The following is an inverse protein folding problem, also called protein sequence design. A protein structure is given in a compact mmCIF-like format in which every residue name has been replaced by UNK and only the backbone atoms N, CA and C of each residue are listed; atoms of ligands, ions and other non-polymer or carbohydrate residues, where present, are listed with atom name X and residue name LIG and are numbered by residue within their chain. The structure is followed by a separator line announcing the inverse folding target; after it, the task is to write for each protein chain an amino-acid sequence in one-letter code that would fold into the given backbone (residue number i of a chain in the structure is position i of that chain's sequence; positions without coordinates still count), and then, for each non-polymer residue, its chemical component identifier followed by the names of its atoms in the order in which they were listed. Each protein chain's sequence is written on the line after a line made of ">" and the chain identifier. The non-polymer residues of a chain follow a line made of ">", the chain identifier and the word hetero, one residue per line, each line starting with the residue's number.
data_IF_722027503063
#
_entry.id   IF_722027503063
#
_cell.length_a   1.000
_cell.length_b   1.000
_cell.length_c   1.000
_cell.angle_alpha   90.00
_cell.angle_beta   90.00
_cell.angle_gamma   90.00
#
_symmetry.space_group_name_H-M   'P 1'
#
loop_
_entity.id
_entity.type
_entity.pdbx_description
1 polymer ?
#
# COMPACT_ATOMS: atom_id res chain seq x y z
N UNK A 1 31.28 -46.98 20.68
CA UNK A 1 31.95 -45.59 19.68
C UNK A 1 31.19 -44.80 18.93
N UNK A 2 30.51 -45.13 18.25
CA UNK A 2 29.28 -44.54 17.40
C UNK A 2 28.20 -44.01 17.77
N UNK A 3 27.26 -44.38 19.53
CA UNK A 3 26.23 -43.96 19.59
C UNK A 3 26.61 -42.63 20.57
N UNK A 4 28.12 -42.74 21.26
CA UNK A 4 28.82 -41.37 22.11
C UNK A 4 28.68 -40.33 21.51
N UNK A 5 29.08 -40.15 20.25
CA UNK A 5 29.77 -39.28 19.06
C UNK A 5 28.15 -38.88 18.10
N UNK A 6 27.07 -39.56 17.95
CA UNK A 6 26.15 -38.96 17.75
C UNK A 6 25.43 -38.37 18.72
N UNK A 7 25.07 -39.00 19.58
CA UNK A 7 24.60 -38.33 21.10
C UNK A 7 24.95 -37.21 21.38
N UNK A 8 26.68 -37.06 21.02
CA UNK A 8 27.27 -35.65 21.54
C UNK A 8 27.04 -34.20 20.42
N UNK A 9 26.96 -34.84 19.10
CA UNK A 9 26.59 -34.02 17.88
C UNK A 9 24.64 -33.43 18.01
N UNK A 10 23.99 -34.48 18.52
CA UNK A 10 22.62 -33.70 18.95
C UNK A 10 22.55 -33.07 19.84
N UNK A 11 23.14 -33.09 20.73
CA UNK A 11 23.23 -32.07 21.89
C UNK A 11 24.21 -30.14 21.54
N UNK A 12 24.74 -31.15 20.58
CA UNK A 12 25.35 -29.42 19.73
C UNK A 12 24.55 -28.94 18.97
N UNK A 13 23.84 -29.40 18.16
CA UNK A 13 22.68 -29.06 17.42
C UNK A 13 22.05 -28.22 18.13
N UNK A 14 21.15 -28.87 19.42
CA UNK A 14 20.19 -28.30 20.25
C UNK A 14 20.85 -27.10 21.13
N UNK A 15 22.02 -27.08 21.29
CA UNK A 15 22.48 -25.64 21.83
C UNK A 15 23.04 -25.08 20.98
N UNK A 16 23.22 -24.71 19.22
CA UNK A 16 22.82 -24.08 19.13
C UNK A 16 21.51 -23.57 18.58
N UNK A 17 20.92 -24.31 18.02
CA UNK A 17 19.36 -23.90 17.94
C UNK A 17 18.67 -23.26 19.19
N UNK A 18 19.22 -23.73 20.50
CA UNK A 18 19.09 -22.20 21.82
C UNK A 18 19.68 -20.88 21.35
N UNK A 19 20.83 -21.03 21.21
CA UNK A 19 22.05 -19.62 21.01
C UNK A 19 21.04 -19.20 19.61
N UNK A 20 20.90 -19.52 18.82
CA UNK A 20 20.52 -18.74 17.23
C UNK A 20 18.74 -18.48 18.18
N UNK A 21 17.56 -19.07 18.81
CA UNK A 21 16.78 -18.31 19.18
C UNK A 21 16.88 -17.62 19.86
N UNK A 22 17.35 -17.72 20.66
CA UNK A 22 18.12 -16.37 22.08
C UNK A 22 18.15 -14.92 21.06
N UNK A 23 19.26 -15.21 19.97
CA UNK A 23 19.59 -14.02 19.91
C UNK A 23 18.66 -13.84 18.50
N UNK A 24 17.61 -14.53 18.04
CA UNK A 24 16.42 -13.87 17.56
C UNK A 24 15.65 -13.30 18.35
N UNK A 25 15.23 -13.65 19.42
CA UNK A 25 14.41 -12.97 20.38
C UNK A 25 15.32 -11.86 20.80
N UNK A 26 16.38 -11.34 20.84
CA UNK A 26 17.63 -10.49 21.27
C UNK A 26 16.99 -9.06 19.90
N UNK A 27 17.30 -9.75 19.60
CA UNK A 27 16.96 -8.88 17.99
C UNK A 27 16.00 -8.64 17.67
N UNK A 28 14.37 -9.22 17.85
CA UNK A 28 13.47 -8.77 17.78
C UNK A 28 13.06 -7.86 19.11
N UNK A 29 13.52 -7.98 19.78
CA UNK A 29 13.31 -6.96 21.33
C UNK A 29 14.26 -5.38 21.06
N UNK A 30 15.57 -5.59 20.74
CA UNK A 30 16.52 -4.63 19.95
C UNK A 30 15.74 -3.66 19.16
N UNK A 31 14.85 -4.35 17.70
CA UNK A 31 14.34 -3.85 16.63
C UNK A 31 12.85 -2.96 17.33
N UNK A 32 12.27 -3.52 18.49
CA UNK A 32 10.63 -2.93 18.83
C UNK A 32 11.48 -1.93 20.04
N UNK A 33 12.39 -2.09 20.71
CA UNK A 33 12.54 -0.62 21.30
C UNK A 33 13.53 0.67 20.69
N UNK A 34 14.41 0.25 19.44
CA UNK A 34 14.57 1.25 18.21
C UNK A 34 13.30 1.58 17.75
N UNK A 35 12.16 1.31 17.38
CA UNK A 35 11.22 1.70 17.00
C UNK A 35 10.25 2.27 17.59
N UNK A 36 10.35 2.07 18.91
CA UNK A 36 9.61 2.87 20.27
C UNK A 36 10.36 4.18 20.46
N UNK A 37 11.69 4.30 20.03
CA UNK A 37 12.65 5.54 20.53
C UNK A 37 11.98 6.03 19.14
N UNK A 38 12.01 5.76 17.87
CA UNK A 38 11.28 6.39 16.72
C UNK A 38 9.85 7.62 17.09
N UNK A 39 9.17 6.46 17.53
CA UNK A 39 7.95 7.32 17.61
C UNK A 39 7.67 8.32 18.89
N UNK A 40 8.83 8.66 19.66
CA UNK A 40 8.44 9.31 20.65
C UNK A 40 7.98 10.87 20.53
N UNK A 41 6.86 11.24 20.65
CA UNK A 41 5.93 12.28 20.48
C UNK A 41 7.23 13.74 20.26
N UNK A 42 8.21 13.98 21.41
CA UNK A 42 8.67 14.99 20.97
C UNK A 42 10.41 15.12 19.66
N UNK A 43 10.23 13.77 18.97
CA UNK A 43 11.06 13.22 17.97
C UNK A 43 9.89 13.61 16.69
N UNK A 44 8.94 12.90 16.83
CA UNK A 44 8.09 13.25 15.64
C UNK A 44 7.32 15.13 15.87
N UNK A 45 7.10 15.64 16.82
CA UNK A 45 6.80 16.61 16.87
C UNK A 45 7.17 17.69 15.44
N UNK A 46 8.45 17.76 14.69
CA UNK A 46 8.72 18.57 13.51
C UNK A 46 7.64 17.84 12.40
N UNK A 47 7.70 16.97 11.97
CA UNK A 47 6.89 15.88 11.20
C UNK A 47 5.45 16.12 11.87
N UNK A 48 4.75 16.61 12.64
CA UNK A 48 3.53 16.31 12.35
C UNK A 48 2.92 18.03 12.67
N UNK A 49 4.34 19.10 13.02
CA UNK A 49 4.19 20.41 12.98
C UNK A 49 3.61 21.03 11.10
N UNK A 50 4.84 20.27 10.23
CA UNK A 50 4.74 20.49 9.36
C UNK A 50 4.07 19.69 8.33
N UNK A 51 3.19 18.97 8.48
CA UNK A 51 1.73 17.91 8.19
C UNK A 51 0.59 18.92 8.80
N UNK A 52 0.94 19.32 9.53
CA UNK A 52 -0.27 19.93 10.29
C UNK A 52 -0.65 21.45 9.10
N UNK A 53 0.50 21.88 8.76
CA UNK A 53 0.57 22.94 7.98
C UNK A 53 0.36 23.21 6.31
N UNK A 54 1.14 21.76 5.84
CA UNK A 54 0.81 21.87 4.71
C UNK A 54 -0.59 20.86 4.52
N UNK A 55 -1.55 20.37 5.78
CA UNK A 55 -2.69 20.09 5.89
C UNK A 55 -3.95 21.16 5.77
N UNK A 56 -3.34 22.65 6.04
CA UNK A 56 -4.48 24.09 5.37
C UNK A 56 -4.06 24.37 4.57
N UNK A 57 -2.98 24.02 3.65
CA UNK A 57 -3.35 24.54 2.06
C UNK A 57 -3.35 23.31 0.93
N UNK A 58 -4.01 22.05 1.54
CA UNK A 58 -4.72 21.17 0.53
C UNK A 58 -5.26 21.32 -0.27
N UNK A 59 -5.49 21.15 -1.25
CA UNK A 59 -6.76 21.59 -2.90
C UNK A 59 -7.67 20.22 -2.33
N UNK A 60 -9.24 20.57 -2.70
CA UNK A 60 -10.21 20.40 -3.12
C UNK A 60 -9.93 18.94 -4.25
N UNK A 61 -10.10 17.56 -3.67
CA UNK A 61 -10.00 16.70 -4.44
C UNK A 61 -11.40 16.57 -4.58
N UNK A 62 -11.58 16.22 -6.57
CA UNK A 62 -12.53 15.72 -6.94
C UNK A 62 -12.85 14.24 -7.89
N UNK A 63 -13.97 13.75 -7.31
CA UNK A 63 -13.91 12.15 -8.02
C UNK A 63 -13.81 12.89 -9.89
N UNK A 64 -13.03 12.45 -10.55
CA UNK A 64 -13.14 12.68 -12.20
C UNK A 64 -13.27 11.22 -12.74
N UNK A 65 -12.72 9.83 -11.98
CA UNK A 65 -12.96 8.82 -12.86
C UNK A 65 -13.60 7.91 -12.45
N UNK A 66 -14.49 7.05 -13.38
CA UNK A 66 -14.92 6.22 -13.47
C UNK A 66 -14.71 4.68 -13.72
N UNK A 67 -15.19 3.26 -12.92
CA UNK A 67 -15.00 2.50 -13.01
C UNK A 67 -16.56 1.68 -12.86
N UNK A 68 -17.09 0.73 -13.97
CA UNK A 68 -17.89 0.18 -14.07
C UNK A 68 -17.64 -1.40 -13.58
N UNK A 69 -17.94 -2.26 -12.44
CA UNK A 69 -17.79 -3.39 -12.08
C UNK A 69 -18.87 -3.84 -11.74
N UNK A 70 -19.41 -5.17 -12.30
CA UNK A 70 -20.68 -5.60 -12.12
C UNK A 70 -22.28 -4.78 -12.64
N UNK A 71 -21.92 -4.03 -13.37
CA UNK A 71 -23.09 -3.59 -13.63
C UNK A 71 -23.48 -1.78 -12.96
N UNK A 72 -22.20 -1.82 -12.02
CA UNK A 72 -22.22 -0.55 -10.84
C UNK A 72 -21.24 0.10 -11.42
N UNK A 73 -21.54 1.90 -11.40
CA UNK A 73 -20.66 2.53 -12.02
C UNK A 73 -19.85 3.08 -10.63
N UNK A 74 -19.14 3.13 -10.36
CA UNK A 74 -17.95 3.31 -9.26
C UNK A 74 -16.78 4.77 -9.83
N UNK A 75 -17.43 5.83 -8.92
CA UNK A 75 -16.51 7.12 -9.31
C UNK A 75 -15.76 7.57 -8.25
N UNK A 76 -14.57 7.84 -8.64
CA UNK A 76 -13.53 7.77 -7.75
C UNK A 76 -12.04 9.04 -8.28
N UNK A 77 -11.92 9.33 -7.27
CA UNK A 77 -10.56 10.54 -7.39
C UNK A 77 -8.98 9.85 -8.08
N UNK A 78 -8.17 9.98 -9.15
CA UNK A 78 -7.35 9.51 -9.59
C UNK A 78 -6.30 9.44 -8.92
N UNK A 79 -5.24 8.62 -8.77
CA UNK A 79 -4.07 8.86 -8.02
C UNK A 79 -3.60 10.63 -8.18
N UNK A 80 -3.64 10.09 -9.55
CA UNK A 80 -2.57 11.43 -10.03
C UNK A 80 -3.42 12.83 -9.18
N UNK A 81 -4.65 13.06 -9.51
CA UNK A 81 -5.55 14.23 -9.19
C UNK A 81 -5.05 14.43 -7.47
N UNK A 82 -5.26 13.07 -6.53
CA UNK A 82 -5.02 13.06 -5.19
C UNK A 82 -3.25 13.89 -5.12
N UNK A 83 -2.61 12.83 -5.81
CA UNK A 83 -1.12 13.92 -5.53
C UNK A 83 -0.98 15.05 -6.05
N UNK A 84 -1.56 15.44 -7.36
CA UNK A 84 -1.32 16.90 -7.64
C UNK A 84 -2.24 17.85 -6.31
N UNK A 85 -2.88 17.65 -5.49
CA UNK A 85 -3.71 18.27 -4.84
C UNK A 85 -3.18 18.83 -3.37
N UNK A 86 -1.86 17.56 -3.32
CA UNK A 86 -1.16 17.59 -1.54
C UNK A 86 -0.04 17.82 -1.99
N UNK A 87 0.67 17.47 -3.02
CA UNK A 87 1.97 17.20 -3.19
C UNK A 87 2.69 18.94 -3.14
N UNK A 88 2.43 19.78 -3.86
CA UNK A 88 2.77 21.14 -3.63
C UNK A 88 2.89 21.58 -1.81
N UNK A 89 1.42 21.66 -1.48
CA UNK A 89 1.58 21.85 -0.18
C UNK A 89 2.96 20.79 0.81
N UNK A 90 2.81 19.94 0.47
CA UNK A 90 3.86 18.59 1.48
C UNK A 90 5.00 19.27 1.11
N UNK A 91 5.50 19.50 0.13
CA UNK A 91 6.92 19.66 -0.66
C UNK A 91 7.38 21.53 0.35
N UNK A 92 6.63 22.17 0.22
CA UNK A 92 6.54 23.84 0.81
C UNK A 92 6.56 23.58 2.12
N UNK A 93 6.52 22.62 2.59
CA UNK A 93 6.71 21.97 4.35
C UNK A 93 7.56 20.67 4.23
N UNK A 94 8.53 20.94 3.86
CA UNK A 94 9.67 19.73 4.03
C UNK A 94 9.44 18.34 4.01
N UNK A 95 7.70 17.91 3.85
CA UNK A 95 7.38 16.34 3.55
C UNK A 95 7.75 15.81 2.30
N UNK A 96 8.11 15.05 2.31
CA UNK A 96 8.05 14.09 0.95
C UNK A 96 7.40 12.80 1.37
N UNK A 97 6.01 12.63 0.44
CA UNK A 97 5.59 11.56 0.15
C UNK A 97 6.03 10.16 -0.47
N UNK A 98 6.52 8.71 0.22
CA UNK A 98 6.28 7.70 -0.73
C UNK A 98 5.84 6.52 -0.70
N UNK A 99 5.89 5.60 -1.84
CA UNK A 99 4.96 4.33 -1.74
C UNK A 99 5.53 3.56 -1.93
N UNK A 100 6.07 2.50 -1.01
CA UNK A 100 6.79 0.96 -1.46
C UNK A 100 5.77 0.22 -1.62
N UNK A 101 5.84 -1.03 -2.54
CA UNK A 101 5.11 -2.32 -2.68
C UNK A 101 6.07 -3.53 -2.41
N UNK A 102 5.94 -4.20 -1.58
CA UNK A 102 6.48 -5.02 -0.54
C UNK A 102 5.79 -6.01 -0.53
N UNK A 103 6.77 -7.29 -1.09
CA UNK A 103 5.85 -8.61 -1.25
C UNK A 103 5.72 -9.16 0.28
N UNK A 104 4.66 -10.14 0.31
CA UNK A 104 4.12 -11.14 1.17
C UNK A 104 4.38 -12.09 0.73
N UNK A 105 5.36 -13.33 1.60
CA UNK A 105 5.47 -14.65 1.24
C UNK A 105 3.73 -15.00 2.14
N UNK A 106 2.97 -15.51 1.81
CA UNK A 106 2.21 -16.48 2.72
C UNK A 106 1.23 -17.87 2.27
N UNK A 107 2.10 -18.67 3.11
CA UNK A 107 2.29 -20.38 2.51
C UNK A 107 2.32 -20.27 0.62
N UNK A 108 1.48 -20.87 0.56
CA UNK A 108 1.34 -21.09 -1.40
C UNK A 108 1.16 -19.36 -2.09
N UNK A 109 0.81 -18.85 -1.53
CA UNK A 109 -0.26 -17.50 -1.80
C UNK A 109 1.53 -16.43 -2.32
N UNK A 110 1.22 -16.03 -3.13
CA UNK A 110 1.92 -14.44 -3.16
C UNK A 110 0.70 -13.17 -2.71
N UNK A 111 1.25 -12.95 -1.81
CA UNK A 111 0.96 -11.46 -1.45
C UNK A 111 1.23 -10.11 -1.48
N UNK A 112 0.66 -8.74 -1.42
CA UNK A 112 1.34 -8.02 -1.73
C UNK A 112 1.00 -6.67 -0.71
N UNK A 113 1.94 -5.80 -0.16
CA UNK A 113 1.47 -4.75 0.42
C UNK A 113 1.45 -3.77 -0.07
N UNK A 114 0.83 -2.18 -0.03
CA UNK A 114 1.63 -0.90 0.04
C UNK A 114 1.86 -0.09 1.58
N UNK A 115 3.49 0.28 1.55
CA UNK A 115 3.66 0.73 2.37
C UNK A 115 3.76 2.18 2.11
N UNK A 116 2.99 3.46 2.73
CA UNK A 116 3.22 4.60 2.49
C UNK A 116 3.79 5.40 3.37
N UNK A 117 4.91 6.15 3.02
CA UNK A 117 6.01 6.99 4.01
C UNK A 117 5.98 8.01 3.50
N UNK A 118 5.56 9.29 4.85
CA UNK A 118 5.50 10.33 5.09
C UNK A 118 7.30 10.71 5.73
N UNK A 119 8.39 11.68 5.22
CA UNK A 119 9.34 11.73 5.38
C UNK A 119 9.02 13.12 5.26
N UNK A 120 10.29 13.32 6.47
CA UNK A 120 10.56 14.59 6.78
C UNK A 120 11.78 15.43 6.79
N UNK A 121 12.20 16.63 6.38
CA UNK A 121 13.44 17.27 6.27
C UNK A 121 14.46 16.96 7.49
N UNK A 122 13.98 16.83 8.89
CA UNK A 122 14.68 16.58 9.79
C UNK A 122 14.75 14.79 10.06
N UNK A 123 14.97 13.88 9.04
CA UNK A 123 15.12 12.74 9.04
C UNK A 123 14.17 11.94 9.41
N UNK A 124 13.04 12.45 10.44
CA UNK A 124 12.01 11.48 11.14
C UNK A 124 11.01 11.30 10.17
N UNK A 125 10.60 9.98 10.06
CA UNK A 125 9.71 9.36 9.24
C UNK A 125 8.29 8.63 9.68
N UNK A 126 7.13 8.73 9.01
CA UNK A 126 5.77 8.18 9.62
C UNK A 126 5.54 7.61 8.60
N UNK A 127 4.65 6.07 8.85
CA UNK A 127 4.51 5.24 7.51
C UNK A 127 3.05 4.39 8.27
N UNK A 128 2.43 4.15 7.09
CA UNK A 128 1.20 3.13 6.97
C UNK A 128 1.32 2.11 6.19
N UNK A 129 0.93 1.10 6.42
CA UNK A 129 0.33 0.05 5.62
C UNK A 129 -0.50 -0.47 5.44
N UNK A 130 -1.20 -0.72 3.98
CA UNK A 130 -2.14 -1.29 3.51
C UNK A 130 -2.33 -2.64 4.00
N UNK A 131 -3.59 -3.01 4.19
CA UNK A 131 -4.17 -4.12 4.17
C UNK A 131 -3.38 -5.58 3.01
N UNK A 132 -2.70 -6.58 3.39
CA UNK A 132 -2.33 -7.14 2.05
C UNK A 132 -3.60 -7.76 1.31
N UNK A 133 -3.14 -7.92 -0.20
CA UNK A 133 -3.83 -8.16 -1.15
C UNK A 133 -3.07 -9.74 -1.37
N UNK A 134 -3.78 -10.66 -1.95
CA UNK A 134 -3.61 -12.19 -2.69
C UNK A 134 -3.57 -12.17 -4.15
N UNK A 135 -3.12 -12.09 -4.90
CA UNK A 135 -2.79 -11.92 -6.44
C UNK A 135 -2.24 -13.10 -6.81
N UNK A 136 -2.69 -13.47 -8.18
CA UNK A 136 -2.40 -14.55 -9.02
C UNK A 136 -1.07 -13.90 -10.14
N UNK A 137 -0.15 -14.39 -9.91
CA UNK A 137 1.23 -14.24 -10.81
C UNK A 137 0.74 -13.81 -12.46
N UNK A 138 0.43 -15.08 -12.65
CA UNK A 138 -0.20 -15.23 -14.15
C UNK A 138 -1.21 -14.01 -14.97
N UNK A 139 -1.73 -13.16 -13.78
CA UNK A 139 -2.57 -11.85 -13.88
C UNK A 139 -1.80 -10.88 -13.74
N UNK A 140 -0.49 -10.25 -14.44
CA UNK A 140 -0.10 -9.02 -13.52
C UNK A 140 -0.61 -7.68 -13.93
N UNK A 141 -1.76 -7.27 -14.69
CA UNK A 141 -3.00 -6.48 -14.80
C UNK A 141 -3.60 -6.29 -13.84
N UNK A 142 -4.44 -6.99 -13.35
CA UNK A 142 -5.10 -7.19 -12.02
C UNK A 142 -4.27 -6.61 -10.58
N UNK A 143 -3.10 -7.15 -10.53
CA UNK A 143 -2.14 -6.62 -9.90
C UNK A 143 -1.81 -5.47 -10.13
N UNK A 144 -1.30 -4.52 -11.10
CA UNK A 144 -1.32 -3.69 -11.47
C UNK A 144 -2.32 -2.35 -10.90
N UNK A 145 -3.62 -3.09 -11.42
CA UNK A 145 -5.17 -2.22 -10.36
C UNK A 145 -4.81 -2.36 -9.08
N UNK A 146 -5.01 -3.27 -9.01
CA UNK A 146 -4.85 -3.25 -6.84
C UNK A 146 -3.84 -3.09 -6.22
N UNK A 147 -2.86 -2.19 -7.02
CA UNK A 147 -1.41 -1.62 -6.46
C UNK A 147 -1.71 -0.68 -6.45
N UNK A 148 -2.21 0.36 -7.59
CA UNK A 148 -2.94 1.59 -8.08
C UNK A 148 -3.72 1.27 -6.87
N UNK A 149 -4.66 0.66 -6.99
CA UNK A 149 -6.16 1.32 -5.90
C UNK A 149 -5.46 1.16 -4.42
N UNK A 150 -4.34 0.05 -4.06
CA UNK A 150 -4.62 0.29 -2.57
C UNK A 150 -3.53 1.31 -2.35
N UNK A 151 -2.46 1.85 -3.17
CA UNK A 151 -1.68 3.46 -3.27
C UNK A 151 -2.55 4.88 -2.77
N UNK A 152 -3.85 4.44 -3.77
CA UNK A 152 -4.84 5.63 -3.69
C UNK A 152 -5.42 5.85 -2.49
N UNK A 153 -6.11 4.58 -1.86
CA UNK A 153 -6.59 4.74 -0.15
C UNK A 153 -5.72 4.98 0.78
N UNK A 154 -4.18 5.23 0.57
CA UNK A 154 -3.42 4.53 1.87
C UNK A 154 -2.84 6.01 1.71
N UNK A 155 -2.27 6.87 0.67
CA UNK A 155 -2.51 8.72 0.95
C UNK A 155 -3.73 8.88 1.40
N UNK A 156 -5.00 9.04 0.97
CA UNK A 156 -6.10 9.14 1.28
C UNK A 156 -6.31 9.42 3.09
N UNK A 157 -5.86 8.04 3.57
CA UNK A 157 -5.97 7.25 4.68
C UNK A 157 -4.91 8.39 5.08
N UNK A 158 -3.77 8.42 5.31
CA UNK A 158 -2.73 9.07 5.69
C UNK A 158 -2.56 10.62 6.24
N UNK A 159 -3.11 11.26 4.77
CA UNK A 159 -3.27 12.58 4.61
C UNK A 159 -4.39 13.14 5.42
N UNK A 160 -5.38 11.86 5.71
CA UNK A 160 -7.05 12.62 6.32
C UNK A 160 -7.76 13.67 5.12
N UNK A 161 -7.52 13.05 3.52
CA UNK A 161 -8.37 13.73 2.74
C UNK A 161 -9.84 13.02 2.18
N UNK A 162 -10.35 13.47 1.72
CA UNK A 162 -11.29 12.49 0.64
C UNK A 162 -11.91 13.60 -0.61
N UNK A 163 -12.37 12.52 -1.66
CA UNK A 163 -12.81 13.05 -2.45
C UNK A 163 -14.05 13.78 -2.79
N UNK A 164 -14.44 14.76 -3.20
CA UNK A 164 -15.42 15.32 -3.68
C UNK A 164 -16.15 14.17 -4.61
N UNK A 165 -17.62 13.98 -3.71
CA UNK A 165 -18.64 12.94 -4.85
C UNK A 165 -18.18 11.31 -4.75
N UNK A 166 -17.09 11.16 -4.24
CA UNK A 166 -16.47 9.46 -4.13
C UNK A 166 -17.88 8.68 -3.87
N UNK A 167 -18.30 8.71 -4.65
CA UNK A 167 -19.81 6.62 -4.13
C UNK A 167 -18.78 5.91 -4.15
N UNK A 168 -18.98 5.48 -2.80
CA UNK A 168 -18.72 4.22 -1.62
C UNK A 168 -20.32 3.53 -1.87
N UNK A 169 -20.13 2.42 -2.73
CA UNK A 169 -21.55 1.83 -3.03
C UNK A 169 -21.94 1.25 -1.58
N UNK A 170 -23.19 1.41 -0.84
CA UNK A 170 -23.88 1.30 -0.11
C UNK A 170 -25.26 1.53 -0.06
N UNK A 171 -25.79 2.52 -1.08
CA UNK A 171 -27.05 2.85 -1.11
C UNK A 171 -27.29 2.29 -2.70
N UNK A 172 -26.33 1.17 -3.02
CA UNK A 172 -27.04 0.07 -4.41
C UNK A 172 -26.98 -0.78 -4.75
N UNK A 173 -26.93 -1.57 -3.16
CA UNK A 173 -27.42 -3.06 -3.21
C UNK A 173 -28.71 -3.23 -3.79
N UNK A 174 -29.05 -4.26 -4.71
CA UNK A 174 -29.75 -4.61 -4.88
C UNK A 174 -30.83 -5.67 -3.46
N UNK A 175 -31.43 -5.25 -2.98
CA UNK A 175 -32.68 -6.23 -2.07
C UNK A 175 -32.41 -7.48 -2.04
N UNK A 176 -31.30 -7.81 -1.20
CA UNK A 176 -31.15 -9.03 -1.13
C UNK A 176 -32.68 -9.64 0.10
N UNK A 177 -33.36 -10.80 -0.18
CA UNK A 177 -34.33 -11.15 0.31
C UNK A 177 -33.99 -11.44 1.48
N UNK A 178 -34.50 -10.68 2.23
CA UNK A 178 -34.32 -10.39 3.84
C UNK A 178 -34.91 -11.77 4.73
N UNK A 179 -33.82 -12.71 5.01
CA UNK A 179 -34.47 -13.46 5.92
C UNK A 179 -33.90 -13.46 7.08
N UNK A 180 -35.04 -12.78 7.62
CA UNK A 180 -35.53 -12.84 9.33
C UNK A 180 -35.23 -13.55 10.15
N UNK A 181 -33.74 -13.68 10.51
CA UNK A 181 -33.75 -14.48 11.94
C UNK A 181 -33.81 -13.80 12.99
N UNK A 182 -35.01 -14.37 13.35
CA UNK A 182 -34.96 -13.83 15.00
C UNK A 182 -34.46 -14.11 15.66
N UNK A 183 -34.61 -12.48 16.30
CA UNK A 183 -33.42 -12.55 17.79
C UNK A 183 -34.53 -12.83 18.88
N UNK A 184 -33.86 -14.15 19.34
CA UNK A 184 -34.30 -14.57 20.61
C UNK A 184 -33.90 -13.81 21.65
N UNK A 185 -34.38 -12.93 22.72
CA UNK A 185 -33.97 -12.45 23.61
C UNK A 185 -33.91 -13.30 24.55
N UNK A 186 -32.46 -13.49 25.23
CA UNK A 186 -32.58 -14.21 26.37
C UNK A 186 -31.85 -12.85 27.46
N UNK A 187 -32.30 -13.14 28.58
CA UNK A 187 -31.56 -11.97 29.67
C UNK A 187 -30.26 -12.81 30.54
N UNK A 188 -29.61 -12.06 31.37
CA UNK A 188 -30.55 -10.88 32.48
C UNK A 188 -29.16 -10.47 33.21
N UNK A 189 -28.78 -9.49 33.68
CA UNK A 189 -27.66 -9.15 34.60
C UNK A 189 -28.60 -7.59 34.50
N UNK A 190 -29.20 -7.33 35.28
CA UNK A 190 -29.68 -6.62 36.40
C UNK A 190 -28.44 -5.62 37.26
N UNK A 191 -28.26 -4.16 37.73
CA UNK A 191 -27.79 -3.26 38.36
C UNK A 191 -27.78 -1.80 38.25
N UNK A 192 -29.05 -1.39 38.64
CA UNK A 192 -29.34 -0.30 38.78
C UNK A 192 -27.96 1.01 39.10
N UNK A 193 -27.85 1.53 38.31
CA UNK A 193 -28.34 3.89 39.02
C UNK A 193 -28.65 4.70 38.54
N UNK A 194 -29.66 4.50 38.97
CA UNK A 194 -30.37 5.84 39.14
C UNK A 194 -29.81 7.11 38.69
N UNK A 195 -30.38 8.37 38.05
CA UNK A 195 -30.22 9.61 38.36
C UNK A 195 -31.27 10.42 37.29
N UNK A 196 -32.12 10.41 37.79
CA UNK A 196 -33.62 10.95 37.25
C UNK A 196 -33.36 12.88 37.02
N UNK A 197 -33.97 13.24 35.68
CA UNK A 197 -33.99 14.50 35.71
C UNK A 197 -34.84 14.69 34.34
N UNK A 198 -36.37 15.36 34.83
CA UNK A 198 -37.46 15.49 34.45
C UNK A 198 -37.45 16.88 33.23
N UNK A 199 -37.95 16.77 32.71
CA UNK A 199 -38.28 17.92 31.88
C UNK A 199 -38.51 17.96 29.95
N UNK A 200 -39.76 17.32 29.47
CA UNK A 200 -40.51 17.61 28.32
C UNK A 200 -40.31 19.34 27.99
N UNK A 201 -40.04 19.66 26.53
CA UNK A 201 -40.89 20.14 25.98
C UNK A 201 -40.24 20.14 24.03
N UNK A 202 -41.26 19.72 23.27
CA UNK A 202 -41.41 19.47 21.82
C UNK A 202 -41.40 21.06 21.09
N UNK A 203 -40.38 20.81 20.47
CA UNK A 203 -40.58 21.41 18.86
C UNK A 203 -40.91 23.14 18.62
N UNK A 204 -41.35 24.06 17.22
CA UNK A 204 -40.53 22.77 16.17
C UNK A 204 -39.87 24.29 14.78
N UNK A 205 -39.03 23.43 13.61
CA UNK A 205 -38.10 24.40 12.73
C UNK A 205 -38.73 25.46 12.01
N UNK A 206 -37.01 25.80 11.93
CA UNK A 206 -36.78 27.11 10.50
C UNK A 206 -37.66 28.11 10.02
N UNK A 207 -37.26 29.11 9.25
CA UNK A 207 -36.10 30.04 8.68
C UNK A 207 -35.95 31.18 8.42
N UNK A 208 -34.77 31.49 8.48
CA UNK A 208 -34.95 32.76 7.38
C UNK A 208 -33.25 33.74 7.91
N UNK A 209 -32.85 34.26 6.53
CA UNK A 209 -31.49 35.16 7.09
C UNK A 209 -31.87 36.65 6.76
N UNK A 210 -30.73 37.23 7.12
CA UNK A 210 -30.40 38.77 6.27
C UNK A 210 -29.05 39.08 7.10
N UNK A 211 -27.89 39.28 6.49
CA UNK A 211 -27.25 40.43 5.77
C UNK A 211 -27.33 41.45 7.11
N UNK A 212 -26.05 41.40 7.42
CA UNK A 212 -25.48 43.06 7.98
C UNK A 212 -24.28 43.61 7.01
N UNK A 213 -24.42 44.86 6.64
CA UNK A 213 -23.53 45.70 6.24
C UNK A 213 -23.07 46.88 6.78
N UNK A 214 -21.76 47.35 6.36
CA UNK A 214 -20.99 48.37 6.96
C UNK A 214 -22.13 49.72 7.47
N UNK A 215 -21.36 50.40 8.69
CA UNK A 215 -21.56 51.83 8.17
C UNK A 215 -19.98 52.39 9.21
N UNK A 216 -19.53 54.09 8.53
CA UNK A 216 -18.28 54.14 9.38
C UNK A 216 -18.56 55.97 9.87
N UNK A 217 -17.40 55.78 9.86
CA UNK A 217 -16.86 57.74 10.50
C UNK A 217 -17.24 57.75 12.07
N UNK A 218 -16.38 58.52 12.41
CA UNK A 218 -15.24 59.82 12.28
C UNK A 218 -14.21 59.76 13.03
N UNK A 219 -12.82 60.24 12.72
CA UNK A 219 -11.89 61.32 13.06
C UNK A 219 -11.75 61.95 14.33
N UNK A 220 -10.56 62.44 14.97
CA UNK A 220 -9.67 63.16 14.29
C UNK A 220 -8.34 63.14 15.81
N UNK A 221 -7.18 63.04 15.62
CA UNK A 221 -6.35 64.39 15.18
C UNK A 221 -4.70 63.79 15.12
N UNK A 222 -3.97 64.78 14.55
CA UNK A 222 -2.98 64.91 13.75
C UNK A 222 -1.46 65.61 14.85
N UNK A 223 -0.44 65.28 14.46
CA UNK A 223 0.96 65.95 14.34
C UNK A 223 2.21 65.18 13.71
N UNK A 224 3.06 65.31 13.07
CA UNK A 224 3.67 66.27 12.27
C UNK A 224 4.75 66.07 11.50
N UNK A 225 5.20 67.07 10.21
CA UNK A 225 6.86 67.37 10.13
C UNK A 225 7.08 66.15 8.91
N UNK A 226 7.03 66.48 7.12
CA UNK A 226 8.13 67.27 6.84
C UNK A 226 9.38 67.00 6.81
N UNK A 227 10.40 67.01 5.99
CA UNK A 227 10.69 67.55 4.70
C UNK A 227 11.12 66.74 3.56
N UNK A 228 11.01 67.02 2.46
CA UNK A 228 12.05 66.77 1.13
C UNK A 228 13.54 66.20 0.64
N UNK A 229 13.41 66.10 -0.59
CA UNK A 229 13.61 66.75 -1.69
C UNK A 229 13.82 65.63 -3.06
N UNK A 230 13.21 65.33 -4.08
CA UNK A 230 13.38 65.83 -5.21
C UNK A 230 14.19 65.42 -6.57
N UNK A 231 13.72 64.96 -7.73
CA UNK A 231 14.35 65.09 -9.26
C UNK A 231 15.31 63.85 -9.38
N UNK A 232 15.65 63.05 -10.91
CA UNK A 232 15.38 63.91 -12.32
C UNK A 232 15.11 62.56 -13.42
N UNK A 233 14.47 62.68 -14.40
CA UNK A 233 14.86 62.36 -15.61
C UNK A 233 16.07 61.87 -15.93
N UNK A 234 16.04 60.79 -17.62
CA UNK A 234 15.61 60.84 -18.81
C UNK A 234 16.20 59.32 -19.25
N UNK A 235 15.45 59.34 -20.90
CA UNK A 235 15.87 58.56 -21.80
C UNK A 235 17.16 58.07 -22.25
N UNK A 236 17.88 57.13 -23.45
CA UNK A 236 16.93 56.49 -24.90
C UNK A 236 18.00 55.74 -25.43
N UNK A 237 17.83 54.88 -26.17
CA UNK A 237 18.52 53.82 -26.99
C UNK A 237 20.34 53.69 -26.76
N UNK A 238 20.83 53.21 -27.31
CA UNK A 238 20.22 51.80 -28.82
C UNK A 238 21.35 50.16 -29.20
N UNK A 239 20.99 49.53 -29.67
CA UNK A 239 21.90 48.92 -30.52
C UNK A 239 22.74 47.83 -30.31
N UNK A 240 22.46 46.42 -30.61
CA UNK A 240 23.34 45.41 -32.05
C UNK A 240 22.76 44.31 -31.78
N UNK A 241 22.23 43.29 -32.98
CA UNK A 241 22.69 43.03 -34.09
C UNK A 241 23.40 41.64 -34.03
N UNK A 242 23.71 40.25 -34.32
CA UNK A 242 23.14 39.43 -35.49
C UNK A 242 22.71 38.18 -35.32
N UNK A 243 22.15 37.43 -35.74
CA UNK A 243 22.21 36.09 -35.86
C UNK A 243 22.99 34.72 -35.98
N UNK A 244 22.16 33.66 -35.59
CA UNK A 244 21.12 32.71 -36.43
C UNK A 244 21.61 32.10 -37.39
N UNK A 245 21.30 30.76 -37.64
CA UNK A 245 20.94 29.42 -38.77
C UNK A 245 21.88 28.12 -38.44
N UNK A 246 21.24 27.06 -38.92
CA UNK A 246 19.80 26.51 -39.46
C UNK A 246 20.11 24.92 -39.71
N UNK A 247 19.08 24.22 -39.02
CA UNK A 247 18.64 23.12 -40.12
C UNK A 247 18.94 22.18 -41.07
N UNK A 248 18.48 20.56 -40.96
CA UNK A 248 17.88 20.30 -42.08
C UNK A 248 17.17 18.75 -41.64
N UNK A 249 16.03 18.18 -42.38
CA UNK A 249 15.21 17.61 -42.70
C UNK A 249 14.99 16.63 -43.80
N UNK A 250 14.46 15.02 -43.88
CA UNK A 250 13.70 14.68 -44.96
C UNK A 250 13.77 12.90 -44.55
N UNK A 251 12.73 12.39 -43.89
CA UNK A 251 11.60 11.91 -44.82
C UNK A 251 12.00 10.74 -45.72
N UNK A 252 11.80 9.59 -46.39
CA UNK A 252 10.05 8.21 -46.01
C UNK A 252 10.83 7.35 -46.55
N UNK A 253 9.53 6.67 -46.49
CA UNK A 253 8.91 5.01 -47.01
C UNK A 253 8.82 3.96 -46.27
N UNK A 254 7.74 2.80 -46.56
CA UNK A 254 8.04 1.85 -45.99
C UNK A 254 8.24 0.27 -47.18
N UNK A 255 8.49 -0.92 -46.53
CA UNK A 255 7.70 -1.43 -47.48
C UNK A 255 8.38 -2.95 -46.74
N UNK A 256 7.87 -4.04 -47.30
CA UNK A 256 7.60 -5.41 -46.30
C UNK A 256 8.73 -6.40 -46.78
N UNK A 257 8.65 -7.67 -46.01
CA UNK A 257 8.86 -8.85 -46.50
C UNK A 257 10.45 -9.90 -45.93
N UNK A 258 10.26 -10.67 -45.00
CA UNK A 258 10.74 -12.24 -45.10
C UNK A 258 12.32 -12.81 -44.87
N UNK A 259 12.14 -13.14 -44.00
CA UNK A 259 13.25 -14.59 -44.10
C UNK A 259 14.28 -14.48 -44.37
N UNK A 260 15.42 -15.06 -44.03
CA UNK A 260 16.17 -16.44 -43.18
C UNK A 260 17.55 -15.89 -42.82
N UNK A 261 17.65 -16.87 -41.62
CA UNK A 261 19.13 -17.61 -41.42
C UNK A 261 20.57 -16.75 -41.86
N UNK A 262 21.26 -16.64 -40.53
CA UNK A 262 22.70 -17.46 -40.45
C UNK A 262 23.00 -17.11 -38.95
N UNK A 263 23.56 -18.02 -38.10
CA UNK A 263 24.58 -18.75 -36.99
C UNK A 263 25.73 -17.82 -37.34
N UNK A 264 26.02 -17.52 -36.22
CA UNK A 264 27.54 -17.08 -35.50
C UNK A 264 27.40 -17.43 -34.11
N UNK A 265 28.25 -17.87 -33.68
CA UNK A 265 28.40 -18.83 -32.04
C UNK A 265 29.46 -17.94 -31.34
N UNK A 266 28.74 -17.78 -30.24
CA UNK A 266 29.77 -18.06 -28.83
C UNK A 266 28.55 -17.64 -27.33
N UNK A 267 29.11 -17.99 -26.42
CA UNK A 267 29.55 -19.22 -25.99
C UNK A 267 28.07 -19.73 -25.01
N UNK A 268 27.77 -21.26 -24.67
CA UNK A 268 26.53 -21.73 -23.71
C UNK A 268 27.32 -21.54 -22.33
N UNK A 269 27.06 -21.16 -21.36
CA UNK A 269 27.21 -21.41 -20.01
C UNK A 269 26.08 -21.07 -19.53
N UNK A 270 25.38 -22.43 -18.56
CA UNK A 270 24.87 -23.11 -18.14
C UNK A 270 23.11 -22.63 -17.45
N UNK A 271 22.36 -23.20 -18.30
CA UNK A 271 20.72 -22.85 -17.83
C UNK A 271 20.30 -23.94 -17.16
N UNK A 272 21.05 -24.82 -16.57
CA UNK A 272 19.64 -26.46 -16.35
C UNK A 272 19.64 -25.92 -14.67
N UNK A 273 21.25 -25.19 -13.73
CA UNK A 273 20.65 -25.24 -12.32
C UNK A 273 19.63 -24.40 -12.14
N UNK A 274 19.03 -23.64 -12.24
CA UNK A 274 18.14 -22.73 -11.97
C UNK A 274 16.92 -23.01 -11.96
N UNK A 275 16.60 -24.23 -13.24
CA UNK A 275 15.29 -24.98 -13.03
C UNK A 275 15.28 -26.29 -11.66
N UNK A 276 16.16 -26.77 -11.66
CA UNK A 276 16.58 -27.54 -10.30
C UNK A 276 16.50 -27.53 -9.67
N UNK A 277 16.49 -26.00 -8.75
CA UNK A 277 16.41 -25.70 -7.29
C UNK A 277 15.25 -25.22 -7.51
N UNK A 278 14.65 -24.30 -8.55
CA UNK A 278 12.96 -24.34 -8.74
C UNK A 278 12.13 -25.48 -8.27
N UNK A 279 12.48 -27.05 -8.60
CA UNK A 279 11.75 -27.84 -8.90
C UNK A 279 12.24 -28.26 -7.40
N UNK A 280 12.57 -28.49 -6.59
CA UNK A 280 13.46 -28.54 -5.54
C UNK A 280 12.55 -27.81 -4.53
N UNK A 281 12.46 -26.56 -4.42
CA UNK A 281 11.55 -25.80 -3.51
C UNK A 281 10.39 -25.95 -3.86
N UNK A 282 9.86 -25.91 -4.81
CA UNK A 282 8.13 -26.48 -5.02
C UNK A 282 7.77 -27.56 -4.58
N UNK A 283 9.03 -28.98 -4.87
CA UNK A 283 8.46 -30.08 -3.78
C UNK A 283 8.56 -30.08 -2.84
N UNK A 284 9.89 -29.34 -1.64
CA UNK A 284 9.58 -29.11 -0.61
C UNK A 284 8.60 -28.09 0.21
N UNK A 285 7.97 -27.30 -0.90
CA UNK A 285 5.98 -26.56 -0.52
C UNK A 285 5.15 -27.49 -0.76
N UNK A 286 5.23 -28.33 -1.53
CA UNK A 286 4.42 -29.24 -1.67
C UNK A 286 3.80 -30.09 -0.33
N UNK A 287 5.32 -30.81 -0.02
CA UNK A 287 5.19 -31.79 1.08
C UNK A 287 4.80 -31.06 2.65
N UNK A 288 5.19 -30.06 2.77
CA UNK A 288 4.44 -29.25 3.66
C UNK A 288 3.17 -28.85 3.32
N UNK A 289 3.21 -28.52 2.32
CA UNK A 289 1.11 -28.74 2.45
C UNK A 289 0.27 -29.71 2.66
N UNK A 290 1.01 -30.58 1.97
CA UNK A 290 0.61 -32.31 2.09
C UNK A 290 0.19 -32.89 3.45
N UNK A 291 1.37 -32.46 4.26
CA UNK A 291 1.51 -32.46 5.61
C UNK A 291 0.61 -32.06 6.68
N UNK A 292 0.27 -30.59 6.08
CA UNK A 292 -1.19 -29.26 6.74
C UNK A 292 -2.32 -29.62 6.55
N UNK A 293 -2.25 -30.79 5.41
CA UNK A 293 -3.80 -31.62 5.17
C UNK A 293 -3.78 -33.03 5.51
N UNK A 294 -3.19 -33.16 6.02
CA UNK A 294 -3.14 -34.45 6.95
C UNK A 294 -2.84 -35.87 6.30
N UNK A 295 -1.92 -35.56 5.28
CA UNK A 295 -0.86 -36.93 4.68
C UNK A 295 0.06 -37.14 5.55
N UNK A 296 0.17 -38.12 5.65
CA UNK A 296 0.75 -39.54 6.68
C UNK A 296 2.31 -39.64 6.04
N UNK A 297 3.15 -39.50 7.09
CA UNK A 297 4.50 -39.68 7.13
C UNK A 297 5.04 -40.91 5.55
N UNK A 298 3.95 -41.97 6.19
CA UNK A 298 4.21 -42.98 4.81
C UNK A 298 4.00 -42.40 3.22
N UNK A 299 2.98 -41.75 2.88
CA UNK A 299 2.88 -41.38 1.89
C UNK A 299 3.81 -40.58 1.54
N UNK A 300 4.29 -39.61 2.18
CA UNK A 300 5.69 -38.26 1.71
C UNK A 300 6.40 -39.72 1.19
N UNK A 301 6.85 -40.12 2.03
CA UNK A 301 8.07 -41.58 1.61
C UNK A 301 8.03 -42.06 0.77
N UNK A 302 6.38 -42.57 0.13
CA UNK A 302 6.33 -43.04 -0.92
C UNK A 302 6.45 -42.34 -2.24
N UNK A 303 5.98 -41.28 -2.31
CA UNK A 303 5.94 -39.52 -3.58
C UNK A 303 7.82 -39.37 -3.39
N UNK A 304 8.85 -39.06 -1.95
CA UNK A 304 10.50 -39.31 -2.01
C UNK A 304 10.73 -40.43 -3.02
N UNK A 305 10.00 -41.08 -2.45
CA UNK A 305 10.93 -42.75 -3.38
C UNK A 305 10.70 -42.41 -5.24
N UNK A 306 9.20 -42.35 -5.75
CA UNK A 306 8.70 -41.51 -6.22
C UNK A 306 9.52 -40.55 -7.32
N UNK A 307 9.88 -39.64 -6.68
CA UNK A 307 11.22 -38.71 -7.17
C UNK A 307 12.35 -38.60 -7.40
N UNK A 308 12.75 -40.11 -6.58
CA UNK A 308 14.07 -40.95 -6.16
C UNK A 308 14.02 -41.51 -7.77
N UNK A 309 12.97 -42.29 -8.35
CA UNK A 309 13.10 -43.06 -9.18
C UNK A 309 12.78 -42.32 -10.49
N UNK A 310 11.51 -41.82 -10.81
CA UNK A 310 11.07 -40.84 -11.93
C UNK A 310 11.23 -39.51 -11.60
N UNK A 311 11.87 -38.75 -11.39
CA UNK A 311 12.36 -37.33 -10.97
C UNK A 311 11.12 -36.42 -10.44
N UNK A 312 12.08 -35.50 -10.08
CA UNK A 312 11.38 -34.41 -9.69
C UNK A 312 9.61 -33.75 -9.59
N UNK A 313 9.81 -33.42 -10.94
CA UNK A 313 8.74 -33.10 -11.86
C UNK A 313 7.37 -34.33 -11.02
N UNK A 314 7.64 -35.35 -11.31
CA UNK A 314 6.56 -36.74 -10.76
C UNK A 314 6.55 -36.39 -9.61
N UNK A 315 7.04 -36.48 -8.80
CA UNK A 315 6.78 -36.37 -7.03
C UNK A 315 6.32 -35.23 -6.83
N UNK A 316 6.48 -34.27 -7.90
CA UNK A 316 5.57 -32.31 -7.57
C UNK A 316 4.02 -32.75 -7.74
N UNK A 317 4.05 -33.28 -8.83
CA UNK A 317 2.96 -33.96 -9.16
C UNK A 317 1.37 -34.53 -8.62
N UNK A 318 2.28 -35.71 -7.51
CA UNK A 318 1.68 -36.75 -7.38
C UNK A 318 1.10 -35.72 -5.64
N UNK A 319 2.25 -35.16 -5.24
CA UNK A 319 1.76 -33.81 -3.99
C UNK A 319 1.09 -33.37 -4.72
N UNK A 320 0.91 -32.35 -5.98
CA UNK A 320 -0.24 -31.24 -6.01
C UNK A 320 -1.41 -31.99 -6.39
N UNK A 321 -1.32 -33.31 -6.70
CA UNK A 321 -3.07 -34.25 -6.99
C UNK A 321 -3.54 -34.43 -5.38
N UNK A 322 -2.79 -34.76 -4.54
CA UNK A 322 -3.43 -35.31 -3.10
C UNK A 322 -3.29 -33.77 -2.50
N UNK A 323 -3.12 -32.35 -2.12
CA UNK A 323 -3.18 -31.44 -1.71
C UNK A 323 -4.46 -30.55 -3.06
N UNK A 324 -4.43 -30.72 -3.97
CA UNK A 324 -6.02 -30.37 -4.55
C UNK A 324 -7.04 -31.31 -4.18
N UNK A 325 -7.06 -32.57 -3.84
CA UNK A 325 -7.72 -33.52 -3.36
C UNK A 325 -8.67 -33.22 -2.14
N UNK A 326 -7.68 -32.74 -1.40
CA UNK A 326 -7.91 -32.69 -0.30
C UNK A 326 -8.71 -31.56 0.07
N UNK A 327 -8.41 -30.29 -0.58
CA UNK A 327 -9.05 -29.22 -0.89
C UNK A 327 -10.25 -28.73 -1.24
N UNK A 328 -10.75 -30.01 -2.30
CA UNK A 328 -11.84 -30.49 -2.49
C UNK A 328 -12.96 -30.62 -1.86
N UNK A 329 -12.06 -31.35 -0.93
CA UNK A 329 -13.02 -32.02 0.42
C UNK A 329 -13.64 -31.35 1.38
N UNK A 330 -12.16 -30.37 1.66
CA UNK A 330 -13.13 -29.63 2.50
C UNK A 330 -13.98 -28.65 2.17
N UNK A 331 -13.98 -28.75 1.18
CA UNK A 331 -15.67 -27.57 0.25
C UNK A 331 -16.63 -28.22 -0.05
N UNK A 332 -16.63 -29.37 0.56
CA UNK A 332 -17.74 -29.74 -0.02
C UNK A 332 -18.52 -30.28 1.58
N UNK A 333 -17.73 -29.70 2.74
CA UNK A 333 -17.81 -30.23 3.90
C UNK A 333 -18.63 -28.86 4.53
#
# INVERSE_FOLDING_TARGET
>A
MTETIANTNEKNLLTELIEAKVALAKAEMQLEAEQAKKDEPEVMAPLFEALAKAQAEFESVTATSRVTFKNVDFKFAPLSDILAAVRPALNKYGLTLTQQTKHIPFGNANGVKVVTTLLHESGVSYDIESVPVFYNVNDIKNLGAQVTYLRRYEVKTLLGIEADSEELDMDNVPNVPNHSQSVQQTGNYDSNHNYQSKAQAKTPRKPTGARYGKTAQSASLATSLSSSEQTSLSEVTSSNKVASDSVSQATSEAESSSQTSETATQPKVTKTACNDEQLIQMVARGEEAALSLGATESQLLEWSELGESQGLTVQLKALSDFVSKQRQQAQQQ
#
